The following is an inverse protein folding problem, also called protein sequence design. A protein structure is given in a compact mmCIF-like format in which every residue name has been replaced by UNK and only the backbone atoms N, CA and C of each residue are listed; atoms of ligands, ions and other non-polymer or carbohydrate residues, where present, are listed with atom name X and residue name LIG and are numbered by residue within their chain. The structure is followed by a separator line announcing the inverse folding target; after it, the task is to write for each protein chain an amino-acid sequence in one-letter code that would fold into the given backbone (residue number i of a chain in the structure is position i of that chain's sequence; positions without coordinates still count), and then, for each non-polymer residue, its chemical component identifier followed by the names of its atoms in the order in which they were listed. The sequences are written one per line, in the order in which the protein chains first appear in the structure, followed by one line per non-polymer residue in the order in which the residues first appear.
data_IF_708983506610
#
_entry.id   IF_708983506610
#
_cell.length_a   1.000
_cell.length_b   1.000
_cell.length_c   1.000
_cell.angle_alpha   90.00
_cell.angle_beta   90.00
_cell.angle_gamma   90.00
#
_symmetry.space_group_name_H-M   'P 1'
#
loop_
_entity.id
_entity.type
_entity.pdbx_description
1 polymer ?
#
# COMPACT_ATOMS: atom_id res chain seq x y z
N UNK A 1 -23.31 11.98 -17.37
CA UNK A 1 -23.44 11.63 -15.77
C UNK A 1 -23.79 9.96 -15.19
N UNK A 2 -23.00 9.28 -16.11
CA UNK A 2 -22.76 7.62 -16.00
C UNK A 2 -21.74 7.35 -15.36
N UNK A 3 -20.37 7.93 -15.21
CA UNK A 3 -19.62 7.63 -14.93
C UNK A 3 -19.26 7.89 -13.88
N UNK A 4 -19.54 9.08 -13.04
CA UNK A 4 -19.79 9.11 -11.38
C UNK A 4 -20.46 8.03 -10.42
N UNK A 5 -21.02 7.45 -10.50
CA UNK A 5 -21.52 6.33 -9.92
C UNK A 5 -21.06 5.11 -10.07
N UNK A 6 -20.16 4.83 -11.16
CA UNK A 6 -18.93 3.71 -11.30
C UNK A 6 -17.76 4.04 -10.50
N UNK A 7 -17.73 5.33 -10.09
CA UNK A 7 -16.31 5.39 -9.53
C UNK A 7 -16.59 5.30 -7.94
N UNK A 8 -17.75 6.03 -7.46
CA UNK A 8 -18.17 5.83 -6.59
C UNK A 8 -18.52 4.07 -5.72
N UNK A 9 -19.19 3.17 -6.40
CA UNK A 9 -18.68 2.11 -6.46
C UNK A 9 -17.47 1.58 -6.05
N UNK A 10 -16.80 1.73 -7.01
CA UNK A 10 -15.48 1.32 -7.37
C UNK A 10 -14.53 1.79 -5.95
N UNK A 11 -15.22 3.27 -5.53
CA UNK A 11 -14.23 3.39 -4.30
C UNK A 11 -14.23 2.73 -2.92
N UNK A 12 -15.40 2.02 -2.62
CA UNK A 12 -15.66 1.54 -1.76
C UNK A 12 -15.17 0.05 -1.10
N UNK A 13 -14.54 -0.83 -2.38
CA UNK A 13 -13.52 -1.72 -2.09
C UNK A 13 -12.19 -1.42 -1.70
N UNK A 14 -11.50 -0.82 -1.88
CA UNK A 14 -10.35 -0.22 -0.95
C UNK A 14 -10.66 0.51 0.05
N UNK A 15 -11.89 1.28 0.17
CA UNK A 15 -11.98 1.79 1.51
C UNK A 15 -12.46 1.24 2.27
N UNK A 16 -12.36 -0.25 2.29
CA UNK A 16 -12.99 -1.77 3.37
C UNK A 16 -11.54 -1.74 3.84
N UNK A 17 -10.47 -1.47 3.19
CA UNK A 17 -9.07 -2.16 3.61
C UNK A 17 -8.83 -0.93 4.58
N UNK A 18 -8.45 -1.64 6.25
CA UNK A 18 -7.94 -0.39 6.90
C UNK A 18 -6.78 0.37 6.72
N UNK A 19 -6.47 1.95 7.29
CA UNK A 19 -5.90 2.54 6.51
C UNK A 19 -5.91 3.32 5.43
N UNK A 20 -6.88 2.52 4.46
CA UNK A 20 -7.62 3.26 3.13
C UNK A 20 -8.96 4.55 3.40
N UNK A 21 -8.70 5.38 3.82
CA UNK A 21 -9.62 6.59 4.04
C UNK A 21 -10.48 6.69 2.29
N UNK A 22 -11.41 7.82 2.60
CA UNK A 22 -11.83 8.01 1.48
C UNK A 22 -10.93 8.81 0.61
N UNK A 23 -10.62 9.64 0.79
CA UNK A 23 -9.65 10.53 0.03
C UNK A 23 -8.33 9.26 -1.21
N UNK A 24 -7.87 8.39 -0.05
CA UNK A 24 -6.95 7.21 -0.44
C UNK A 24 -7.91 6.67 -1.74
N UNK A 25 -8.87 6.20 -1.19
CA UNK A 25 -9.50 5.13 -2.12
C UNK A 25 -9.94 5.96 -3.59
N UNK A 26 -10.50 6.99 -3.28
CA UNK A 26 -10.41 8.01 -4.53
C UNK A 26 -9.20 8.50 -5.41
N UNK A 27 -8.26 8.37 -4.78
CA UNK A 27 -7.00 8.67 -5.54
C UNK A 27 -6.18 7.00 -5.97
N UNK A 28 -6.35 5.95 -5.51
CA UNK A 28 -6.34 5.19 -5.91
C UNK A 28 -7.27 4.43 -7.59
N UNK A 29 -8.77 4.82 -7.22
CA UNK A 29 -9.77 4.47 -8.35
C UNK A 29 -8.97 5.39 -9.47
N UNK A 30 -9.08 6.85 -9.39
CA UNK A 30 -8.70 7.81 -10.12
C UNK A 30 -7.04 7.50 -11.30
N UNK A 31 -6.38 6.87 -10.37
CA UNK A 31 -4.57 6.35 -10.69
C UNK A 31 -4.90 5.16 -11.53
N UNK A 32 -5.77 3.79 -11.16
CA UNK A 32 -5.44 2.53 -11.42
C UNK A 32 -6.36 2.46 -12.37
N UNK A 33 -7.65 2.92 -12.41
CA UNK A 33 -9.07 3.03 -13.01
C UNK A 33 -9.59 1.37 -12.99
N UNK A 34 -9.82 0.64 -13.54
CA UNK A 34 -10.13 -0.65 -13.85
C UNK A 34 -9.42 -1.75 -13.29
N UNK A 35 -8.07 -1.05 -13.63
CA UNK A 35 -7.19 -2.15 -13.28
C UNK A 35 -6.58 -3.29 -14.16
N UNK A 36 -7.44 -3.10 -15.08
CA UNK A 36 -7.10 -4.66 -16.35
C UNK A 36 -5.80 -4.27 -16.94
N UNK A 37 -5.03 -3.31 -16.77
CA UNK A 37 -3.38 -3.31 -17.06
C UNK A 37 -2.37 -3.89 -16.22
N UNK A 38 -3.17 -4.49 -15.17
CA UNK A 38 -2.36 -4.78 -13.98
C UNK A 38 -2.65 -6.43 -13.71
N UNK A 39 -1.88 -7.28 -14.11
CA UNK A 39 -1.77 -8.69 -14.44
C UNK A 39 -1.97 -9.71 -12.97
N UNK A 40 -1.37 -8.65 -12.07
CA UNK A 40 -1.16 -8.91 -10.41
C UNK A 40 -1.08 -8.08 -9.94
N UNK A 41 -1.25 -8.33 -8.19
CA UNK A 41 -1.40 -7.04 -7.35
C UNK A 41 0.55 -6.72 -7.10
N UNK A 42 1.10 -7.87 -7.48
CA UNK A 42 2.54 -7.27 -7.86
C UNK A 42 3.01 -6.59 -8.40
N UNK A 43 2.22 -6.28 -9.58
CA UNK A 43 2.52 -5.16 -10.89
C UNK A 43 2.01 -3.79 -10.42
N UNK A 44 0.95 -3.73 -9.86
CA UNK A 44 0.09 -2.57 -8.48
C UNK A 44 1.48 -2.34 -7.84
N UNK A 45 1.96 -2.71 -7.10
CA UNK A 45 3.13 -2.18 -5.78
C UNK A 45 4.05 -2.01 -6.98
N UNK A 46 4.60 -2.45 -7.84
CA UNK A 46 5.63 -2.38 -8.89
C UNK A 46 5.80 -0.98 -9.39
N UNK A 47 4.19 -0.62 -9.90
CA UNK A 47 3.47 0.48 -10.22
C UNK A 47 3.27 1.72 -9.58
N UNK A 48 2.95 1.62 -8.23
CA UNK A 48 3.33 2.47 -7.32
C UNK A 48 4.88 2.52 -6.43
N UNK A 49 5.43 1.94 -7.22
CA UNK A 49 6.92 2.15 -6.91
C UNK A 49 7.44 1.58 -5.25
N UNK A 50 6.86 0.64 -4.60
CA UNK A 50 7.20 0.21 -3.50
C UNK A 50 7.74 -1.37 -3.63
N UNK A 51 7.66 -1.40 -4.66
CA UNK A 51 9.17 -3.16 -4.89
C UNK A 51 10.57 -2.70 -4.57
N UNK A 52 11.29 -3.47 -3.50
CA UNK A 52 12.44 -3.03 -3.80
C UNK A 52 13.28 -3.38 -5.36
N UNK A 53 14.20 -2.30 -5.26
CA UNK A 53 14.99 -2.98 -6.51
C UNK A 53 16.00 -3.89 -6.11
N UNK A 54 15.95 -4.61 -6.95
CA UNK A 54 16.79 -6.59 -7.19
C UNK A 54 17.92 -5.91 -8.17
N UNK A 55 19.12 -5.73 -7.55
CA UNK A 55 20.05 -5.34 -7.98
C UNK A 55 20.73 -6.96 -7.75
N UNK A 56 20.93 -7.88 -8.44
CA UNK A 56 21.57 -9.35 -8.58
C UNK A 56 22.18 -9.73 -9.61
N UNK A 57 23.71 -9.35 -8.93
CA UNK A 57 24.81 -9.82 -9.95
C UNK A 57 25.04 -11.31 -9.82
N UNK A 58 24.87 -12.48 -10.16
CA UNK A 58 25.19 -13.97 -9.71
C UNK A 58 24.63 -14.40 -8.31
N UNK A 59 25.69 -14.95 -7.34
CA UNK A 59 24.81 -15.86 -6.34
C UNK A 59 24.85 -14.88 -4.90
N UNK A 60 24.62 -13.23 -5.37
CA UNK A 60 24.68 -12.63 -4.18
C UNK A 60 23.03 -11.77 -4.31
N UNK A 61 21.91 -12.32 -3.94
CA UNK A 61 21.08 -11.20 -3.79
C UNK A 61 21.48 -10.29 -2.88
N UNK A 62 21.12 -8.75 -3.97
CA UNK A 62 21.31 -7.36 -2.99
C UNK A 62 20.00 -6.83 -2.74
N UNK A 63 19.13 -6.47 -2.07
CA UNK A 63 17.63 -6.35 -1.79
C UNK A 63 17.82 -4.70 -1.82
N UNK A 64 18.08 -3.72 -2.47
CA UNK A 64 17.45 -2.16 -2.16
C UNK A 64 16.43 -1.74 -1.46
N UNK A 65 16.53 -0.40 -1.12
CA UNK A 65 15.13 0.26 -1.05
C UNK A 65 14.19 -0.19 -1.80
N UNK A 66 13.44 0.95 -1.46
CA UNK A 66 11.89 0.75 -2.74
C UNK A 66 12.46 1.51 -3.65
N UNK A 67 11.86 0.84 -4.87
CA UNK A 67 12.29 1.62 -6.24
C UNK A 67 12.03 3.29 -6.14
N UNK A 68 10.88 3.53 -5.64
CA UNK A 68 10.22 5.20 -5.66
C UNK A 68 9.82 5.29 -6.97
N UNK A 69 9.80 4.95 -8.06
CA UNK A 69 9.46 5.15 -9.69
C UNK A 69 7.93 4.66 -9.62
N UNK A 70 7.63 5.68 -9.32
CA UNK A 70 5.78 5.79 -9.38
C UNK A 70 4.78 7.00 -8.79
N UNK A 71 3.75 6.77 -8.94
CA UNK A 71 3.01 8.08 -8.29
C UNK A 71 3.72 8.63 -7.02
N UNK A 72 3.82 9.45 -7.05
CA UNK A 72 4.73 9.93 -5.94
C UNK A 72 3.39 10.53 -4.57
N UNK A 73 2.22 10.55 -5.28
CA UNK A 73 0.59 11.34 -4.27
C UNK A 73 0.60 10.11 -3.77
N UNK A 74 -0.25 8.83 -4.59
CA UNK A 74 -0.59 7.55 -4.20
C UNK A 74 0.63 7.20 -3.05
N UNK A 75 1.69 6.87 -3.32
CA UNK A 75 2.55 6.12 -2.39
C UNK A 75 2.52 6.93 -1.46
N UNK A 76 2.46 8.41 -0.99
CA UNK A 76 2.58 9.36 0.39
C UNK A 76 1.17 8.82 0.82
N UNK A 77 -0.36 8.58 0.24
CA UNK A 77 -0.94 7.97 1.35
C UNK A 77 -1.33 6.86 1.27
N UNK A 78 -1.00 5.95 0.69
CA UNK A 78 -0.39 4.55 1.03
C UNK A 78 0.42 4.08 2.15
N UNK A 79 1.51 4.95 2.40
CA UNK A 79 2.45 5.20 3.47
C UNK A 79 1.72 6.05 5.24
N UNK A 80 1.10 7.14 4.84
CA UNK A 80 0.48 7.58 5.73
C UNK A 80 -0.48 6.51 6.34
N UNK A 81 -1.30 6.01 5.55
CA UNK A 81 -2.56 4.97 6.17
C UNK A 81 -1.78 4.12 6.39
N UNK A 82 -0.67 3.44 6.17
CA UNK A 82 -0.17 2.21 6.51
C UNK A 82 0.69 2.34 8.22
N UNK A 83 0.87 3.85 8.04
CA UNK A 83 1.20 4.28 9.26
C UNK A 83 0.59 4.48 10.77
N UNK A 84 -0.42 4.94 10.19
CA UNK A 84 -1.98 5.22 11.20
C UNK A 84 -2.44 4.03 11.55
N UNK A 85 -2.35 2.57 10.89
CA UNK A 85 -2.55 1.39 10.94
C UNK A 85 -1.58 0.90 12.34
N UNK A 86 -0.12 0.87 11.82
CA UNK A 86 0.60 0.80 12.51
C UNK A 86 0.66 1.21 14.11
N UNK A 87 0.76 2.54 14.17
CA UNK A 87 0.14 3.36 15.49
C UNK A 87 -0.59 2.96 16.26
N UNK A 88 -2.06 2.63 15.23
CA UNK A 88 -2.96 2.51 16.01
C UNK A 88 -2.81 0.94 16.67
N UNK A 89 -2.53 -0.46 15.77
CA UNK A 89 -1.89 -1.81 16.37
C UNK A 89 -1.18 -1.21 17.93
N UNK A 90 0.12 -0.45 17.94
CA UNK A 90 0.58 -0.13 19.08
C UNK A 90 -0.11 0.17 20.23
N UNK A 91 -1.24 1.20 20.30
CA UNK A 91 -2.11 1.91 21.14
C UNK A 91 -3.05 0.81 21.69
N UNK A 92 -3.08 0.26 20.62
CA UNK A 92 -4.09 -0.94 20.63
C UNK A 92 -4.25 -2.42 20.49
N UNK A 93 -3.21 -2.70 20.98
CA UNK A 93 -2.34 -4.25 21.08
C UNK A 93 -3.83 -5.40 21.44
N UNK A 94 -4.75 -5.06 21.51
CA UNK A 94 -6.20 -6.24 21.80
C UNK A 94 -6.90 -6.31 20.04
N UNK A 95 -6.75 -5.19 19.70
CA UNK A 95 -7.19 -5.15 18.31
C UNK A 95 -6.63 -5.26 17.25
N UNK A 96 -5.20 -5.51 17.27
CA UNK A 96 -4.47 -5.82 16.31
C UNK A 96 -4.33 -7.03 15.88
N UNK A 97 -4.24 -7.18 14.67
CA UNK A 97 -4.12 -8.46 14.07
C UNK A 97 -2.86 -9.00 14.43
N UNK A 98 -2.90 -10.68 14.07
CA UNK A 98 -1.61 -11.69 14.69
C UNK A 98 -0.73 -11.19 13.03
N UNK A 99 -1.14 -10.94 12.32
CA UNK A 99 -0.30 -10.51 11.37
C UNK A 99 0.42 -8.85 11.77
N UNK A 100 -0.04 -7.88 11.95
CA UNK A 100 0.29 -6.53 12.45
C UNK A 100 1.24 -7.15 13.77
N UNK A 101 1.10 -7.66 14.99
CA UNK A 101 1.61 -7.74 16.43
C UNK A 101 2.85 -8.64 15.53
N UNK A 102 2.76 -9.50 14.75
CA UNK A 102 4.22 -10.16 14.04
C UNK A 102 5.10 -9.27 13.17
N UNK A 103 4.47 -8.44 12.67
CA UNK A 103 5.43 -7.43 12.19
C UNK A 103 5.96 -6.19 13.23
N UNK A 104 5.47 -6.61 13.91
CA UNK A 104 6.30 -5.59 15.29
C UNK A 104 6.63 -5.60 15.90
N UNK A 105 6.71 -7.13 16.61
CA UNK A 105 7.71 -7.33 17.42
C UNK A 105 9.43 -7.96 16.25
N UNK A 106 8.76 -7.67 14.80
CA UNK A 106 10.55 -8.39 14.12
C UNK A 106 11.02 -6.46 14.01
N UNK A 107 10.19 -6.35 14.06
CA UNK A 107 10.90 -4.49 12.95
C UNK A 107 9.80 -3.38 14.16
N UNK A 108 11.20 -2.68 14.05
CA UNK A 108 10.63 -1.10 14.53
C UNK A 108 9.45 -0.33 13.41
N UNK A 109 8.71 0.66 14.04
CA UNK A 109 7.29 0.93 13.28
C UNK A 109 7.87 1.77 11.62
N UNK A 110 8.86 2.75 11.71
CA UNK A 110 9.43 3.46 10.58
C UNK A 110 9.63 2.16 9.72
N UNK A 111 10.40 0.79 9.92
CA UNK A 111 10.63 -0.16 9.01
C UNK A 111 9.05 -0.90 8.86
N UNK A 112 8.06 -1.22 9.75
CA UNK A 112 6.57 -1.73 9.07
C UNK A 112 6.29 -0.81 8.61
N UNK A 113 6.34 0.35 8.11
CA UNK A 113 5.66 1.20 7.18
C UNK A 113 6.29 1.23 5.77
N UNK A 114 7.17 0.79 5.86
CA UNK A 114 8.09 1.00 4.71
C UNK A 114 7.94 -0.23 3.94
#
# INVERSE_FOLDING_TARGET
MGRQLGCRSAARRPAAIPGIGGLTAHAIVTAIGDGEQFASSRDVAAWCGLTPRGASSGLKRRHGGISRQGDIRLRKLLALGARTIIRSARSRAARATEWQRGILARRPVTVAVA
#
